data_IF_202660047928
#
_entry.id   IF_202660047928
#
_cell.length_a   1.000
_cell.length_b   1.000
_cell.length_c   1.000
_cell.angle_alpha   90.00
_cell.angle_beta   90.00
_cell.angle_gamma   90.00
#
_symmetry.space_group_name_H-M   'P 1'
#
loop_
_entity.id
_entity.type
_entity.pdbx_description
1 polymer ?
#
# COMPACT_ATOMS: atom_id res chain seq x y z
N UNK A 1 -43.43 43.86 -33.44
CA UNK A 1 -42.21 43.21 -32.44
C UNK A 1 -42.62 43.64 -31.44
N UNK A 2 -43.11 43.81 -30.30
CA UNK A 2 -43.19 43.86 -28.60
C UNK A 2 -41.53 44.24 -27.91
N UNK A 3 -41.66 45.32 -27.60
CA UNK A 3 -40.16 45.50 -26.52
C UNK A 3 -40.05 44.59 -26.11
N UNK A 4 -40.63 44.08 -25.02
CA UNK A 4 -40.67 43.27 -23.99
C UNK A 4 -39.86 42.04 -24.84
N UNK A 5 -40.37 41.28 -25.75
CA UNK A 5 -39.16 40.59 -26.90
C UNK A 5 -37.93 40.85 -26.87
N UNK A 6 -38.23 42.08 -27.48
CA UNK A 6 -35.98 42.55 -28.02
C UNK A 6 -35.25 42.88 -26.39
N UNK A 7 -35.71 43.19 -25.33
CA UNK A 7 -35.29 43.20 -24.37
C UNK A 7 -34.63 42.04 -24.13
N UNK A 8 -36.08 40.84 -23.92
CA UNK A 8 -35.23 38.99 -23.72
C UNK A 8 -34.58 38.25 -24.85
N UNK A 9 -34.38 38.66 -26.16
CA UNK A 9 -33.70 38.53 -26.91
C UNK A 9 -32.40 39.07 -26.86
N UNK A 10 -32.04 40.92 -26.41
CA UNK A 10 -31.40 41.11 -25.98
C UNK A 10 -30.36 40.41 -24.80
N UNK A 11 -30.80 40.23 -23.31
CA UNK A 11 -30.63 39.84 -22.36
C UNK A 11 -29.65 38.39 -22.80
N UNK A 12 -30.70 37.44 -23.59
CA UNK A 12 -30.09 36.47 -24.00
C UNK A 12 -28.90 36.06 -24.89
N UNK A 13 -28.77 37.05 -25.60
CA UNK A 13 -27.69 37.74 -26.60
C UNK A 13 -26.52 37.60 -25.64
N UNK A 14 -26.25 38.72 -24.67
CA UNK A 14 -25.21 39.05 -23.79
C UNK A 14 -25.02 37.89 -22.73
N UNK A 15 -26.00 37.60 -22.53
CA UNK A 15 -25.88 36.19 -21.65
C UNK A 15 -25.09 35.29 -22.39
N UNK A 16 -25.32 34.56 -23.66
CA UNK A 16 -24.68 33.89 -24.53
C UNK A 16 -22.93 34.77 -24.55
N UNK A 17 -22.69 35.87 -24.65
CA UNK A 17 -21.61 36.16 -24.59
C UNK A 17 -20.71 36.50 -23.76
N UNK A 18 -21.29 36.75 -22.23
CA UNK A 18 -21.02 36.43 -21.39
C UNK A 18 -19.95 34.80 -20.97
N UNK A 19 -21.09 34.01 -21.36
CA UNK A 19 -20.61 32.64 -21.15
C UNK A 19 -19.58 32.23 -22.32
N UNK A 20 -19.52 32.78 -23.49
CA UNK A 20 -18.55 32.18 -24.45
C UNK A 20 -17.38 33.07 -24.20
N UNK A 21 -17.55 34.68 -23.68
CA UNK A 21 -16.04 35.21 -23.29
C UNK A 21 -15.41 34.87 -22.02
N UNK A 22 -16.36 34.90 -21.05
CA UNK A 22 -15.68 34.96 -19.77
C UNK A 22 -15.88 33.28 -19.24
N UNK A 23 -16.36 32.52 -20.04
CA UNK A 23 -16.26 31.03 -18.96
C UNK A 23 -15.49 30.14 -20.20
N UNK A 24 -16.41 30.27 -21.43
CA UNK A 24 -15.69 29.05 -22.78
C UNK A 24 -14.42 29.51 -22.51
N UNK A 25 -13.61 30.33 -23.55
CA UNK A 25 -12.95 31.35 -23.96
C UNK A 25 -11.76 30.77 -22.89
N UNK A 26 -11.85 31.57 -21.53
CA UNK A 26 -10.68 31.00 -20.58
C UNK A 26 -10.94 29.26 -20.52
N UNK A 27 -11.72 28.62 -20.46
CA UNK A 27 -11.63 27.39 -19.64
C UNK A 27 -10.89 26.43 -21.26
N UNK A 28 -11.42 27.25 -22.72
CA UNK A 28 -10.94 26.22 -23.72
C UNK A 28 -8.94 26.30 -23.84
N UNK A 29 -8.78 27.84 -23.42
CA UNK A 29 -7.65 28.62 -23.16
C UNK A 29 -6.65 27.83 -22.12
N UNK A 30 -7.02 27.62 -21.50
CA UNK A 30 -6.43 26.45 -19.89
C UNK A 30 -6.09 25.28 -20.44
N UNK A 31 -7.80 24.68 -21.37
CA UNK A 31 -7.50 22.97 -21.84
C UNK A 31 -6.13 23.07 -22.76
N UNK A 32 -6.21 24.21 -23.83
CA UNK A 32 -5.43 23.71 -24.64
C UNK A 32 -3.69 24.07 -23.83
N UNK A 33 -3.69 24.92 -22.99
CA UNK A 33 -2.33 25.25 -22.43
C UNK A 33 -2.29 23.92 -21.69
N UNK A 34 -2.88 23.62 -21.02
CA UNK A 34 -2.73 21.78 -20.39
C UNK A 34 -2.44 21.22 -21.13
N UNK A 35 -2.98 20.92 -21.88
CA UNK A 35 -2.51 19.89 -23.41
C UNK A 35 -0.78 20.40 -24.13
N UNK A 36 -0.44 21.43 -23.97
CA UNK A 36 0.71 21.88 -24.32
C UNK A 36 1.98 21.46 -23.25
N UNK A 37 1.49 21.77 -22.27
CA UNK A 37 2.28 20.72 -21.05
C UNK A 37 2.87 19.52 -21.88
N UNK A 38 2.43 19.35 -22.61
CA UNK A 38 2.99 17.57 -23.55
C UNK A 38 4.45 18.02 -23.92
N UNK A 39 5.14 19.34 -23.63
CA UNK A 39 6.83 19.27 -24.48
C UNK A 39 7.46 20.01 -23.14
N UNK A 40 8.63 19.60 -22.76
CA UNK A 40 9.76 20.11 -21.72
C UNK A 40 10.06 21.25 -22.55
N UNK A 41 9.90 22.99 -22.77
CA UNK A 41 11.29 23.11 -22.92
C UNK A 41 12.53 22.73 -22.45
N UNK A 42 13.43 22.38 -23.11
CA UNK A 42 15.16 21.79 -22.63
C UNK A 42 15.37 23.52 -22.76
N UNK A 43 15.30 23.80 -21.03
CA UNK A 43 16.17 25.15 -20.64
C UNK A 43 17.44 24.33 -20.11
N UNK A 44 18.30 25.35 -20.13
CA UNK A 44 19.82 24.91 -19.78
C UNK A 44 20.35 24.39 -18.36
N UNK A 45 19.77 22.98 -18.01
CA UNK A 45 19.79 22.60 -17.01
C UNK A 45 21.75 21.94 -16.42
N UNK A 46 21.97 21.72 -15.41
CA UNK A 46 23.45 21.40 -15.25
C UNK A 46 23.34 19.63 -15.60
N UNK A 47 24.88 19.14 -16.24
CA UNK A 47 24.87 18.39 -17.15
C UNK A 47 24.48 16.68 -16.24
N UNK A 48 24.30 16.88 -14.82
CA UNK A 48 24.54 15.39 -14.03
C UNK A 48 22.74 15.69 -13.76
N UNK A 49 21.51 16.72 -14.12
CA UNK A 49 20.07 16.17 -14.03
C UNK A 49 19.79 15.88 -15.39
N UNK A 50 20.43 16.08 -16.43
CA UNK A 50 20.15 15.46 -17.90
C UNK A 50 20.46 14.28 -18.56
N UNK A 51 21.61 13.25 -16.76
CA UNK A 51 22.02 11.90 -17.73
C UNK A 51 20.92 10.86 -17.22
N UNK A 52 20.25 11.28 -16.12
CA UNK A 52 19.00 9.94 -15.28
C UNK A 52 17.62 10.68 -15.96
N UNK A 53 17.33 11.39 -17.30
CA UNK A 53 16.55 12.03 -17.95
C UNK A 53 16.80 11.68 -18.88
N UNK A 54 17.45 11.38 -19.48
CA UNK A 54 18.16 10.57 -20.82
C UNK A 54 18.13 9.46 -21.18
N UNK A 55 17.90 9.10 -19.99
CA UNK A 55 18.20 7.07 -19.66
C UNK A 55 16.38 6.84 -20.24
N UNK A 56 15.71 7.60 -19.91
CA UNK A 56 14.39 6.74 -20.29
C UNK A 56 13.61 8.13 -21.87
N UNK A 57 13.43 7.00 -22.72
CA UNK A 57 12.51 7.33 -23.73
C UNK A 57 11.17 7.79 -23.80
N UNK A 58 10.21 6.52 -22.85
CA UNK A 58 9.01 7.42 -23.05
C UNK A 58 8.78 8.41 -22.42
N UNK A 59 8.48 9.63 -23.06
CA UNK A 59 7.86 11.01 -23.00
C UNK A 59 7.36 10.72 -21.50
N UNK A 60 6.33 10.09 -21.05
CA UNK A 60 5.72 10.53 -19.82
C UNK A 60 6.74 10.03 -18.83
N UNK A 61 7.56 9.71 -18.68
CA UNK A 61 8.68 9.61 -17.82
C UNK A 61 9.24 10.59 -17.62
N UNK A 62 9.89 10.71 -18.82
CA UNK A 62 10.54 12.18 -18.71
C UNK A 62 10.15 13.36 -18.23
N UNK A 63 8.98 13.53 -18.42
CA UNK A 63 8.03 14.64 -17.65
C UNK A 63 8.28 14.40 -16.42
N UNK A 64 7.74 13.17 -15.59
CA UNK A 64 7.79 12.85 -14.38
C UNK A 64 8.59 13.40 -13.79
N UNK A 65 10.05 12.71 -14.48
CA UNK A 65 11.33 13.34 -13.54
C UNK A 65 12.03 14.14 -13.32
N UNK A 66 11.33 15.03 -14.40
CA UNK A 66 11.63 16.37 -14.74
C UNK A 66 11.68 17.57 -13.68
N UNK A 67 12.49 18.43 -12.96
CA UNK A 67 11.99 19.27 -12.21
C UNK A 67 10.58 20.12 -12.56
N UNK A 68 9.76 20.18 -11.72
CA UNK A 68 8.37 21.32 -11.62
C UNK A 68 9.08 22.62 -10.97
N UNK A 69 9.03 23.92 -12.00
CA UNK A 69 9.28 25.29 -11.04
C UNK A 69 8.39 25.36 -11.09
N UNK A 70 8.60 26.38 -9.38
CA UNK A 70 6.78 27.16 -9.09
C UNK A 70 6.55 28.07 -10.23
N UNK A 71 5.14 28.33 -10.60
CA UNK A 71 4.20 29.45 -11.35
C UNK A 71 5.07 30.89 -10.56
N UNK A 72 5.34 30.88 -9.98
CA UNK A 72 5.90 32.44 -9.67
C UNK A 72 6.75 32.97 -9.74
N UNK A 73 7.84 31.64 -10.04
CA UNK A 73 9.62 32.15 -10.05
C UNK A 73 10.00 31.89 -7.94
N UNK A 74 9.11 31.83 -7.53
CA UNK A 74 9.45 32.19 -5.88
C UNK A 74 9.49 30.76 -5.40
N UNK A 75 10.19 31.09 -3.88
CA UNK A 75 10.32 29.83 -3.46
C UNK A 75 9.25 29.75 -2.49
N UNK A 76 8.75 28.38 -2.33
CA UNK A 76 7.71 27.85 -2.05
C UNK A 76 7.75 27.65 -0.63
N UNK A 77 6.76 27.27 0.03
CA UNK A 77 6.39 27.05 1.59
C UNK A 77 7.49 25.98 2.01
N UNK A 78 7.99 25.13 1.61
CA UNK A 78 8.94 24.15 1.49
C UNK A 78 10.40 24.56 1.24
N UNK A 79 10.39 25.74 1.00
CA UNK A 79 12.28 26.28 0.89
C UNK A 79 12.34 25.98 -0.35
N UNK A 80 12.20 25.73 -1.26
CA UNK A 80 12.23 25.37 -2.50
C UNK A 80 11.65 26.27 -3.93
N UNK A 81 12.55 26.34 -4.92
CA UNK A 81 12.45 27.17 -6.22
C UNK A 81 11.66 25.79 -7.31
N UNK A 82 11.57 24.56 -7.08
CA UNK A 82 11.32 23.79 -8.03
C UNK A 82 11.21 22.60 -6.99
N UNK A 83 9.84 21.89 -7.58
CA UNK A 83 9.88 20.57 -6.89
C UNK A 83 10.20 19.11 -7.49
N UNK A 84 10.71 18.26 -6.90
CA UNK A 84 11.13 17.33 -7.53
C UNK A 84 10.51 15.81 -7.60
N UNK A 85 10.03 15.39 -8.42
CA UNK A 85 9.59 14.16 -8.10
C UNK A 85 10.00 13.05 -8.02
N UNK A 86 10.11 11.81 -6.89
CA UNK A 86 10.60 10.98 -6.33
C UNK A 86 10.22 9.36 -7.12
N UNK A 87 11.47 8.73 -7.99
CA UNK A 87 11.30 8.05 -8.37
C UNK A 87 12.79 6.81 -7.77
N UNK A 88 12.68 5.59 -7.28
CA UNK A 88 13.56 4.19 -7.43
C UNK A 88 14.38 4.87 -8.17
N UNK A 89 15.40 4.65 -7.20
CA UNK A 89 17.14 4.57 -8.44
C UNK A 89 16.92 3.09 -9.37
N UNK A 90 16.62 1.80 -8.68
CA UNK A 90 16.48 0.39 -9.40
C UNK A 90 15.49 0.49 -10.57
N UNK A 91 14.50 1.66 -10.64
CA UNK A 91 13.71 1.95 -11.94
C UNK A 91 14.93 1.95 -12.98
N UNK A 92 16.20 2.50 -12.93
CA UNK A 92 17.05 2.04 -14.22
C UNK A 92 17.53 1.43 -14.51
N UNK A 93 17.66 0.24 -14.01
CA UNK A 93 18.14 -0.96 -14.41
C UNK A 93 16.42 -2.00 -14.60
N UNK A 94 15.42 -1.14 -14.04
CA UNK A 94 14.12 -2.17 -14.58
C UNK A 94 13.88 -1.32 -16.30
N UNK A 95 14.69 0.08 -16.38
CA UNK A 95 14.08 0.60 -17.78
C UNK A 95 13.30 -0.09 -18.62
N UNK A 96 12.91 -1.43 -19.32
CA UNK A 96 12.88 -2.11 -20.61
C UNK A 96 10.99 -2.00 -19.22
N UNK A 97 10.82 -2.71 -18.43
CA UNK A 97 9.32 -2.81 -17.58
C UNK A 97 9.02 -1.78 -17.25
N UNK A 98 9.80 -0.40 -16.83
CA UNK A 98 9.58 1.03 -16.61
C UNK A 98 8.31 1.68 -17.84
N UNK A 99 9.08 1.83 -18.84
CA UNK A 99 8.66 2.30 -20.07
C UNK A 99 7.40 1.48 -20.73
N UNK A 100 7.52 -0.11 -20.81
CA UNK A 100 6.31 -0.82 -21.10
C UNK A 100 4.94 -0.25 -19.98
N UNK A 101 5.71 -0.19 -18.45
CA UNK A 101 4.28 0.20 -17.15
C UNK A 101 4.43 2.27 -17.78
N UNK A 102 4.69 2.67 -18.76
CA UNK A 102 4.79 3.99 -18.65
C UNK A 102 3.94 3.90 -20.39
N UNK A 103 3.70 3.27 -21.01
CA UNK A 103 3.54 3.29 -22.43
C UNK A 103 1.89 3.46 -22.12
N UNK A 104 1.12 4.65 -22.00
CA UNK A 104 -0.01 4.59 -22.22
C UNK A 104 -0.36 6.32 -22.37
N UNK A 105 -1.86 6.50 -23.18
CA UNK A 105 -2.40 7.71 -23.33
C UNK A 105 -3.04 8.46 -22.13
N UNK A 106 -2.36 9.77 -22.15
CA UNK A 106 -3.34 10.60 -21.02
C UNK A 106 -4.09 11.06 -20.88
N UNK A 107 -4.93 10.36 -19.67
CA UNK A 107 -6.13 10.13 -19.86
C UNK A 107 -7.20 8.86 -20.54
N UNK A 108 -6.72 8.50 -20.71
CA UNK A 108 -6.97 7.05 -21.73
C UNK A 108 -7.03 6.06 -20.28
N UNK A 109 -7.55 4.77 -20.58
CA UNK A 109 -7.78 3.90 -19.60
C UNK A 109 -6.32 2.96 -19.37
N UNK A 110 -5.22 2.86 -18.10
CA UNK A 110 -4.39 2.15 -17.47
C UNK A 110 -4.30 0.60 -18.06
N UNK A 111 -3.41 0.29 -18.68
CA UNK A 111 -3.43 -1.41 -18.85
C UNK A 111 -3.60 -2.14 -17.31
N UNK A 112 -4.12 -3.34 -17.72
CA UNK A 112 -4.58 -4.21 -16.35
C UNK A 112 -2.90 -4.88 -16.17
N UNK A 113 -1.96 -4.23 -15.62
CA UNK A 113 -0.80 -4.86 -15.92
C UNK A 113 0.02 -4.28 -13.97
N UNK A 114 -1.07 -5.02 -12.83
CA UNK A 114 -1.00 -4.72 -11.56
C UNK A 114 0.30 -5.70 -11.32
N UNK A 115 0.48 -6.40 -12.06
CA UNK A 115 1.72 -7.89 -11.43
C UNK A 115 3.09 -7.24 -12.13
N UNK A 116 3.02 -6.50 -13.20
CA UNK A 116 4.23 -5.30 -13.90
C UNK A 116 4.84 -4.56 -12.84
N UNK A 117 3.55 -3.78 -11.88
CA UNK A 117 3.96 -2.81 -11.16
C UNK A 117 4.07 -3.17 -9.71
N UNK A 118 3.55 -4.53 -9.32
CA UNK A 118 4.20 -5.40 -8.93
C UNK A 118 5.45 -5.54 -8.57
N UNK A 119 6.06 -6.11 -9.64
CA UNK A 119 7.03 -6.67 -9.94
C UNK A 119 7.99 -5.24 -10.14
N UNK A 120 7.87 -3.94 -10.75
CA UNK A 120 8.71 -2.58 -10.76
C UNK A 120 8.97 -2.73 -8.53
N UNK A 121 7.78 -2.51 -8.64
CA UNK A 121 7.85 -2.30 -6.72
C UNK A 121 9.14 -3.11 -5.58
N UNK A 122 8.80 -4.45 -6.09
CA UNK A 122 9.79 -5.55 -5.70
C UNK A 122 10.95 -5.59 -5.53
N UNK A 123 11.44 -4.88 -6.98
CA UNK A 123 12.76 -4.96 -7.22
C UNK A 123 13.38 -3.25 -7.05
N UNK A 124 12.58 -2.63 -6.02
CA UNK A 124 13.49 -0.95 -5.62
C UNK A 124 12.57 -0.44 -6.87
N UNK A 125 11.82 -0.29 -7.72
CA UNK A 125 11.34 0.92 -8.69
C UNK A 125 10.46 1.32 -8.16
N UNK A 126 10.48 1.85 -6.94
CA UNK A 126 9.06 2.39 -6.22
C UNK A 126 9.67 4.36 -5.55
N UNK A 127 9.01 5.28 -5.73
CA UNK A 127 7.62 4.78 -6.33
C UNK A 127 7.14 4.98 -7.52
N UNK A 128 6.13 4.22 -7.75
CA UNK A 128 5.88 4.06 -9.04
C UNK A 128 5.27 5.14 -10.07
N UNK A 129 5.78 6.25 -11.45
CA UNK A 129 5.75 7.03 -11.41
C UNK A 129 4.44 7.40 -12.31
N UNK A 130 3.47 6.28 -12.75
CA UNK A 130 2.62 6.42 -13.27
C UNK A 130 1.26 7.22 -12.56
N UNK A 131 0.42 8.24 -13.09
CA UNK A 131 -0.53 8.63 -12.79
C UNK A 131 -1.77 9.61 -13.09
N UNK A 132 -1.30 9.58 -15.03
CA UNK A 132 -2.01 10.41 -15.70
C UNK A 132 -2.75 9.47 -16.44
N UNK A 133 -3.15 7.65 -15.80
CA UNK A 133 -4.35 6.90 -16.79
C UNK A 133 -5.35 6.94 -15.69
N UNK A 134 -6.54 6.31 -16.14
CA UNK A 134 -7.70 6.14 -15.66
C UNK A 134 -7.65 4.43 -14.91
N UNK A 135 -7.82 4.11 -13.80
CA UNK A 135 -7.96 2.62 -13.24
C UNK A 135 -9.37 2.43 -14.00
N UNK A 136 -9.03 1.32 -14.67
CA UNK A 136 -10.38 0.46 -14.36
C UNK A 136 -10.88 -0.16 -13.60
N UNK A 137 -12.44 -0.31 -13.41
CA UNK A 137 -13.30 -0.47 -12.70
C UNK A 137 -13.43 -1.92 -12.94
N UNK A 138 -14.30 -2.80 -12.66
CA UNK A 138 -14.75 -3.89 -12.66
C UNK A 138 -16.17 -3.60 -13.69
N UNK A 139 -16.48 -3.78 -14.89
CA UNK A 139 -18.02 -3.41 -15.76
C UNK A 139 -19.32 -3.75 -14.66
N UNK A 140 -19.29 -4.79 -14.06
CA UNK A 140 -20.33 -5.39 -13.15
C UNK A 140 -20.25 -5.05 -11.99
N UNK A 141 -19.68 -3.99 -11.53
CA UNK A 141 -19.72 -3.78 -9.82
C UNK A 141 -20.45 -3.61 -9.03
N UNK A 142 -20.59 -4.36 -7.89
CA UNK A 142 -21.55 -4.19 -7.07
C UNK A 142 -21.23 -3.45 -5.96
N UNK A 143 -22.46 -2.88 -5.30
CA UNK A 143 -22.39 -2.25 -3.92
C UNK A 143 -21.87 -3.38 -2.92
N UNK A 144 -20.67 -3.15 -2.26
CA UNK A 144 -19.84 -3.60 -0.93
C UNK A 144 -21.09 -3.89 -0.10
N UNK A 145 -20.89 -5.17 0.91
CA UNK A 145 -21.62 -5.41 2.05
C UNK A 145 -21.24 -4.01 3.07
N UNK A 146 -22.67 -3.35 3.78
CA UNK A 146 -22.35 -2.98 4.88
C UNK A 146 -21.43 -3.81 5.74
N UNK A 147 -20.84 -2.61 6.63
CA UNK A 147 -19.59 -3.05 7.69
C UNK A 147 -19.78 -4.38 8.44
N UNK A 148 -21.03 -4.50 9.17
CA UNK A 148 -21.40 -5.05 10.06
C UNK A 148 -21.41 -6.67 9.54
N UNK A 149 -21.95 -6.64 8.25
CA UNK A 149 -21.56 -8.29 7.73
C UNK A 149 -20.32 -7.96 6.69
N UNK A 150 -19.48 -6.94 6.03
CA UNK A 150 -18.40 -7.70 5.62
C UNK A 150 -17.18 -8.08 6.04
N UNK A 151 -17.11 -7.53 7.11
CA UNK A 151 -16.14 -8.40 8.18
C UNK A 151 -15.83 -10.31 7.90
N UNK A 152 -16.75 -11.38 7.70
CA UNK A 152 -16.76 -12.42 7.85
C UNK A 152 -17.53 -12.55 6.29
N UNK A 153 -18.18 -12.11 5.63
CA UNK A 153 -18.77 -12.57 4.50
C UNK A 153 -17.52 -12.58 3.49
N UNK A 154 -17.34 -13.74 2.58
CA UNK A 154 -16.48 -13.48 1.33
C UNK A 154 -17.05 -12.58 0.58
N UNK A 155 -16.79 -11.54 -0.25
CA UNK A 155 -17.20 -10.53 -1.02
C UNK A 155 -17.54 -10.91 -2.27
N UNK A 156 -18.45 -10.32 -3.00
CA UNK A 156 -18.72 -10.50 -4.50
C UNK A 156 -17.35 -10.65 -5.34
N UNK A 157 -16.92 -11.76 -6.19
CA UNK A 157 -16.31 -11.37 -7.21
C UNK A 157 -15.90 -10.83 -8.01
N UNK A 158 -17.49 -10.14 -8.28
CA UNK A 158 -17.66 -9.05 -9.41
C UNK A 158 -17.01 -7.99 -9.09
N UNK A 159 -16.28 -7.58 -7.83
CA UNK A 159 -16.04 -6.29 -7.46
C UNK A 159 -14.46 -6.54 -7.51
N UNK A 160 -13.59 -7.53 -7.85
CA UNK A 160 -12.49 -7.79 -8.46
C UNK A 160 -11.84 -8.24 -9.83
N UNK A 161 -11.06 -7.34 -10.55
CA UNK A 161 -10.58 -7.65 -11.77
C UNK A 161 -9.70 -8.91 -11.88
N UNK A 162 -10.05 -10.06 -12.11
CA UNK A 162 -9.46 -11.36 -12.21
C UNK A 162 -8.41 -11.98 -13.39
N UNK A 163 -8.21 -10.95 -14.47
CA UNK A 163 -7.64 -11.14 -15.39
C UNK A 163 -6.19 -11.46 -15.49
N UNK A 164 -5.09 -11.39 -14.16
CA UNK A 164 -3.87 -11.80 -14.29
C UNK A 164 -3.93 -12.25 -12.93
N UNK A 165 -5.37 -12.76 -12.49
CA UNK A 165 -4.93 -13.93 -11.98
C UNK A 165 -5.60 -15.82 -12.09
N UNK A 166 -4.46 -16.87 -11.84
CA UNK A 166 -5.21 -17.81 -12.25
C UNK A 166 -6.79 -18.65 -11.72
N UNK A 167 -7.10 -18.24 -10.69
CA UNK A 167 -8.63 -18.03 -10.18
C UNK A 167 -9.16 -16.72 -11.01
N UNK A 168 -10.81 -16.99 -10.62
CA UNK A 168 -11.39 -15.72 -11.45
C UNK A 168 -12.97 -15.58 -10.16
N UNK A 169 -12.64 -16.55 -9.18
CA UNK A 169 -13.52 -16.59 -8.29
C UNK A 169 -12.85 -16.91 -6.87
N UNK A 170 -13.17 -16.03 -5.26
CA UNK A 170 -12.81 -16.46 -4.72
C UNK A 170 -12.97 -17.96 -3.71
N UNK A 171 -13.95 -18.33 -4.87
CA UNK A 171 -14.49 -19.72 -4.27
C UNK A 171 -13.00 -20.54 -5.01
N UNK A 172 -12.44 -20.05 -6.13
CA UNK A 172 -11.12 -21.08 -6.84
C UNK A 172 -10.24 -20.69 -5.87
N UNK A 173 -9.98 -20.19 -5.12
CA UNK A 173 -8.97 -19.55 -4.02
C UNK A 173 -9.27 -20.73 -2.68
N UNK A 174 -10.00 -21.54 -2.55
CA UNK A 174 -10.06 -22.15 -1.48
C UNK A 174 -8.78 -23.09 -1.18
N UNK A 175 -8.53 -23.67 0.10
CA UNK A 175 -7.47 -24.34 0.15
C UNK A 175 -7.41 -25.47 0.15
N UNK A 176 -8.38 -25.83 -0.52
CA UNK A 176 -8.72 -27.41 -1.33
C UNK A 176 -7.93 -27.61 -2.63
N UNK A 177 -8.22 -26.12 -3.65
CA UNK A 177 -8.01 -26.74 -4.97
C UNK A 177 -6.33 -26.62 -4.70
N UNK A 178 -5.62 -27.31 -5.84
CA UNK A 178 -4.75 -27.68 -5.65
C UNK A 178 -3.83 -26.48 -6.65
N UNK A 179 -4.96 -25.97 -7.09
CA UNK A 179 -4.58 -25.69 -8.93
C UNK A 179 -4.88 -23.59 -8.46
N UNK A 180 -5.18 -23.04 -7.54
CA UNK A 180 -5.33 -21.86 -7.17
C UNK A 180 -4.12 -20.56 -7.64
N UNK A 181 -3.26 -21.28 -8.06
CA UNK A 181 -2.07 -20.12 -7.85
C UNK A 181 -1.67 -19.17 -7.20
N UNK A 182 -1.57 -19.82 -5.59
CA UNK A 182 -0.87 -19.08 -4.98
C UNK A 182 -0.48 -20.38 -3.64
N UNK A 183 0.81 -19.37 -3.03
CA UNK A 183 1.22 -20.84 -1.83
C UNK A 183 1.31 -20.15 -0.32
N UNK A 184 1.39 -19.05 -0.53
CA UNK A 184 0.98 -18.04 0.70
C UNK A 184 -0.12 -17.99 1.73
N UNK A 185 -0.55 -18.24 2.67
CA UNK A 185 -1.40 -18.04 3.16
C UNK A 185 -2.72 -19.37 3.08
N UNK A 186 -2.68 -20.04 3.09
CA UNK A 186 -3.77 -21.78 2.38
C UNK A 186 -4.61 -21.31 3.23
N UNK A 187 -5.83 -21.37 3.11
CA UNK A 187 -7.27 -20.96 3.29
C UNK A 187 -7.73 -19.32 3.94
N UNK A 188 -7.19 -18.81 4.06
CA UNK A 188 -7.36 -17.56 4.13
C UNK A 188 -8.59 -17.04 3.50
N UNK A 189 -8.88 -17.59 2.53
CA UNK A 189 -10.52 -17.39 2.02
C UNK A 189 -11.66 -17.86 2.83
N UNK A 190 -11.69 -18.93 3.78
CA UNK A 190 -11.84 -19.68 4.34
C UNK A 190 -12.61 -19.17 5.57
N UNK A 191 -13.77 -17.74 5.82
CA UNK A 191 -14.16 -17.06 6.74
C UNK A 191 -14.17 -17.71 7.72
N UNK A 192 -14.58 -18.69 7.73
CA UNK A 192 -15.64 -19.20 8.72
C UNK A 192 -14.41 -20.05 9.95
N UNK A 193 -13.05 -20.37 9.42
CA UNK A 193 -12.20 -20.53 9.59
C UNK A 193 -11.25 -19.17 10.22
N UNK A 194 -11.12 -18.32 9.21
CA UNK A 194 -10.19 -17.50 9.83
C UNK A 194 -11.09 -16.43 10.73
N UNK A 195 -12.36 -16.48 10.81
CA UNK A 195 -12.80 -16.13 12.43
C UNK A 195 -12.26 -17.11 13.29
N UNK A 196 -12.26 -17.22 14.89
CA UNK A 196 -11.38 -18.73 15.47
C UNK A 196 -9.85 -17.99 15.29
N UNK A 197 -9.25 -17.62 14.51
CA UNK A 197 -7.80 -16.81 14.50
C UNK A 197 -7.51 -15.77 15.91
N UNK A 198 -6.73 -15.85 16.76
CA UNK A 198 -6.45 -14.81 17.39
C UNK A 198 -7.52 -15.00 18.73
N UNK A 199 -8.57 -15.82 19.18
CA UNK A 199 -9.85 -15.63 20.03
C UNK A 199 -10.00 -16.99 20.55
N UNK A 200 -9.09 -18.51 19.84
CA UNK A 200 -9.32 -19.42 20.59
C UNK A 200 -8.55 -20.17 20.58
N UNK A 201 -8.03 -20.54 21.91
CA UNK A 201 -7.00 -20.81 22.46
C UNK A 201 -6.65 -22.14 21.64
N UNK A 202 -5.40 -22.11 20.80
CA UNK A 202 -5.01 -23.62 20.37
C UNK A 202 -3.97 -24.49 21.12
N UNK A 203 -3.88 -25.36 20.50
CA UNK A 203 -2.90 -26.30 21.47
C UNK A 203 -1.01 -26.20 21.52
N UNK A 204 -0.96 -24.94 21.18
CA UNK A 204 0.68 -24.66 20.22
C UNK A 204 0.67 -23.24 21.35
N UNK A 205 1.64 -23.22 21.93
CA UNK A 205 1.76 -22.41 23.33
C UNK A 205 2.16 -21.10 22.59
N UNK A 206 2.69 -20.70 20.87
CA UNK A 206 3.16 -19.87 20.42
C UNK A 206 2.30 -19.05 20.25
N UNK A 207 0.35 -19.40 20.10
CA UNK A 207 -0.52 -18.61 19.68
C UNK A 207 -0.98 -17.75 20.71
N UNK A 208 -0.84 -16.51 20.91
CA UNK A 208 -1.38 -15.56 22.11
C UNK A 208 -2.72 -14.76 21.35
N UNK A 209 -3.66 -14.62 22.51
CA UNK A 209 -4.97 -14.21 22.13
C UNK A 209 -4.92 -12.55 22.04
N UNK A 210 -5.54 -12.26 21.13
CA UNK A 210 -5.62 -10.77 21.14
C UNK A 210 -6.27 -9.82 22.46
N UNK A 211 -6.99 -10.55 23.06
CA UNK A 211 -7.13 -9.80 24.72
C UNK A 211 -6.42 -10.22 25.41
N UNK A 212 -5.59 -11.38 25.41
CA UNK A 212 -4.59 -11.12 26.32
C UNK A 212 -3.28 -10.18 26.14
N UNK A 213 -3.40 -9.99 24.85
CA UNK A 213 -2.29 -8.73 24.11
C UNK A 213 -2.76 -7.62 24.70
N UNK A 214 -4.13 -7.30 24.37
CA UNK A 214 -4.50 -6.11 24.89
C UNK A 214 -4.76 -5.91 26.34
N UNK A 215 -4.65 -7.07 27.14
CA UNK A 215 -4.95 -6.67 28.65
C UNK A 215 -3.45 -6.14 29.15
N UNK A 216 -2.19 -6.41 28.17
CA UNK A 216 -1.02 -6.01 28.57
C UNK A 216 -1.49 -4.47 28.55
N UNK A 217 -1.97 -3.22 27.93
CA UNK A 217 -1.99 -1.79 27.61
C UNK A 217 -3.67 -1.83 27.50
N UNK A 218 -4.39 -2.02 28.58
CA UNK A 218 -5.62 -1.51 28.65
C UNK A 218 -6.46 -0.25 27.92
N UNK A 219 -7.06 0.19 27.26
CA UNK A 219 -7.69 1.18 26.46
C UNK A 219 -6.46 2.22 25.68
N UNK A 220 -5.08 1.36 25.51
CA UNK A 220 -3.77 2.39 25.06
C UNK A 220 -3.78 1.96 23.55
N UNK A 221 -4.23 0.37 23.17
CA UNK A 221 -3.92 0.37 21.81
C UNK A 221 -4.84 0.67 21.43
N UNK A 222 -4.99 1.84 20.04
CA UNK A 222 -5.95 2.22 19.39
C UNK A 222 -5.49 1.76 17.91
N UNK A 223 -4.79 2.22 17.52
CA UNK A 223 -4.10 2.07 16.15
C UNK A 223 -2.90 0.89 15.95
N UNK A 224 -2.68 0.54 14.83
CA UNK A 224 -1.78 -0.26 14.37
C UNK A 224 -1.24 -0.73 12.67
N UNK A 225 -0.23 -1.21 12.66
CA UNK A 225 0.02 -1.72 11.78
C UNK A 225 -0.26 -3.75 11.72
N UNK A 226 -0.32 -4.03 10.51
CA UNK A 226 -0.39 -5.43 10.49
C UNK A 226 0.46 -6.33 9.26
N UNK A 227 1.95 -6.12 9.49
CA UNK A 227 2.86 -6.44 8.54
C UNK A 227 2.85 -8.20 7.86
N UNK A 228 2.13 -8.10 7.22
CA UNK A 228 1.99 -9.74 6.68
C UNK A 228 0.94 -9.92 5.66
N UNK A 229 0.73 -11.39 5.50
CA UNK A 229 -0.12 -11.77 3.90
C UNK A 229 -1.10 -12.44 4.33
N UNK A 230 -2.05 -12.28 4.33
CA UNK A 230 -3.50 -12.49 4.19
C UNK A 230 -4.50 -11.29 4.38
N UNK A 231 -5.92 -12.09 4.43
CA UNK A 231 -7.54 -10.80 3.73
C UNK A 231 -7.45 -10.16 4.50
N UNK A 232 -7.00 -9.53 5.12
CA UNK A 232 -7.48 -8.82 6.72
C UNK A 232 -8.07 -9.06 7.93
N UNK A 233 -7.66 -10.58 8.09
CA UNK A 233 -8.20 -11.04 9.40
C UNK A 233 -7.84 -10.50 10.87
N UNK A 234 -6.67 -10.22 11.09
CA UNK A 234 -6.00 -9.68 11.72
C UNK A 234 -6.72 -8.16 12.65
N UNK A 235 -6.66 -7.35 10.87
CA UNK A 235 -7.29 -6.09 11.30
C UNK A 235 -8.85 -6.42 11.38
N UNK A 236 -9.56 -7.41 10.90
CA UNK A 236 -11.25 -7.61 11.47
C UNK A 236 -11.45 -7.42 12.57
N UNK A 237 -10.38 -8.45 13.50
CA UNK A 237 -10.24 -9.59 15.08
C UNK A 237 -10.09 -7.53 15.79
N UNK A 238 -9.18 -7.08 15.29
CA UNK A 238 -8.92 -5.75 16.41
C UNK A 238 -10.30 -4.43 15.88
N UNK A 239 -10.79 -4.68 14.94
CA UNK A 239 -11.34 -3.53 14.76
C UNK A 239 -12.97 -4.28 15.37
N UNK A 240 -13.47 -5.22 15.58
CA UNK A 240 -14.45 -6.25 16.38
C UNK A 240 -13.99 -4.89 17.93
N UNK A 241 -13.00 -4.68 18.28
CA UNK A 241 -12.51 -4.23 19.63
C UNK A 241 -12.06 -2.79 19.75
N UNK A 242 -12.76 -2.13 18.34
CA UNK A 242 -12.43 -0.49 18.26
C UNK A 242 -10.89 -0.05 17.99
N UNK A 243 -10.18 -1.38 17.47
CA UNK A 243 -8.75 -0.95 17.16
C UNK A 243 -8.60 -0.82 15.37
N UNK A 244 -7.97 0.36 15.03
CA UNK A 244 -7.86 0.58 13.48
C UNK A 244 -6.63 0.11 13.36
N UNK A 245 -6.73 -0.88 12.38
CA UNK A 245 -5.36 -1.55 11.81
C UNK A 245 -5.25 -1.26 10.28
N UNK A 246 -4.11 -1.33 9.96
CA UNK A 246 -3.78 -0.54 8.40
C UNK A 246 -2.77 -2.19 8.03
N UNK A 247 -3.54 -2.94 7.71
CA UNK A 247 -2.49 -4.16 6.65
C UNK A 247 -2.02 -4.18 5.46
N UNK A 248 -0.58 -4.26 5.64
CA UNK A 248 0.63 -4.50 4.40
C UNK A 248 -0.46 -5.64 3.38
N UNK A 249 -0.17 -5.12 2.13
CA UNK A 249 -1.18 -6.07 1.57
C UNK A 249 0.00 -6.16 -0.16
N UNK A 250 0.05 -7.21 -0.81
CA UNK A 250 0.74 -7.32 -1.82
C UNK A 250 -0.11 -8.65 -2.60
N UNK A 251 -0.46 -8.73 -3.74
CA UNK A 251 -1.31 -9.64 -4.43
C UNK A 251 -0.33 -10.69 -4.56
N UNK A 252 -0.27 -11.77 -4.25
CA UNK A 252 0.72 -13.05 -4.21
C UNK A 252 -0.09 -14.06 -5.01
N UNK A 253 -0.56 -14.13 -6.66
CA UNK A 253 -1.47 -15.18 -6.60
C UNK A 253 -3.03 -14.77 -6.08
N UNK A 254 -3.17 -13.87 -5.60
CA UNK A 254 -4.75 -13.82 -4.86
C UNK A 254 -4.98 -12.15 -4.79
N UNK A 255 -5.85 -11.93 -4.75
CA UNK A 255 -6.66 -10.13 -4.65
C UNK A 255 -6.57 -9.74 -3.47
N UNK A 256 -5.16 -9.87 -2.61
CA UNK A 256 -5.41 -9.60 -1.09
C UNK A 256 -5.63 -8.12 -0.73
N UNK A 257 -5.31 -7.02 -1.76
CA UNK A 257 -5.60 -5.61 -1.72
C UNK A 257 -7.22 -5.62 -1.70
N UNK A 258 -7.69 -6.11 -2.69
CA UNK A 258 -9.16 -5.88 -3.07
C UNK A 258 -9.73 -6.60 -1.88
N UNK A 259 -9.89 -7.65 -1.40
CA UNK A 259 -10.44 -8.20 -0.56
C UNK A 259 -10.40 -7.49 1.08
N UNK A 260 -9.29 -7.03 1.45
CA UNK A 260 -9.10 -6.15 2.40
C UNK A 260 -10.09 -4.74 2.39
N UNK A 261 -10.13 -4.22 1.81
CA UNK A 261 -10.77 -3.05 0.89
C UNK A 261 -12.05 -3.68 1.16
N UNK A 262 -12.49 -4.63 0.60
CA UNK A 262 -14.16 -4.96 -0.05
C UNK A 262 -14.36 -5.36 2.01
N UNK A 263 -13.98 -5.69 2.43
CA UNK A 263 -14.24 -5.90 3.88
C UNK A 263 -14.02 -4.66 4.53
N UNK A 264 -14.01 -3.42 4.29
CA UNK A 264 -13.99 -2.10 5.26
C UNK A 264 -12.48 -2.19 5.58
N UNK A 265 -11.50 -2.92 5.57
CA UNK A 265 -10.28 -2.58 6.12
C UNK A 265 -9.00 -2.00 5.30
N UNK A 266 -8.11 -1.68 5.88
CA UNK A 266 -7.69 -0.42 5.54
C UNK A 266 -6.13 -1.37 4.91
N UNK A 267 -6.29 -1.50 3.40
CA UNK A 267 -4.68 -2.38 2.91
C UNK A 267 -3.67 -1.26 2.62
N UNK A 268 -2.54 -1.46 2.72
CA UNK A 268 -1.37 -0.31 2.64
C UNK A 268 -0.73 -1.06 1.64
N UNK A 269 -0.63 -0.56 0.15
CA UNK A 269 0.40 -1.81 -0.92
C UNK A 269 1.81 -1.06 -0.40
N UNK A 270 1.98 -2.03 0.18
CA UNK A 270 4.18 -1.79 0.32
C UNK A 270 4.79 -3.14 0.76
N UNK A 271 5.96 -2.74 -0.10
CA UNK A 271 6.49 -4.22 -0.21
C UNK A 271 8.02 -4.19 0.64
N UNK A 272 8.62 -4.99 1.08
CA UNK A 272 9.70 -4.89 2.29
C UNK A 272 11.28 -4.11 1.94
N UNK A 273 10.70 -4.02 0.51
CA UNK A 273 12.27 -2.76 0.21
C UNK A 273 11.92 -1.18 0.17
N UNK A 274 10.15 -0.78 1.12
CA UNK A 274 10.10 0.40 1.02
C UNK A 274 10.27 0.78 2.93
N UNK A 275 10.46 1.65 2.98
CA UNK A 275 10.12 2.29 4.22
C UNK A 275 8.90 3.18 4.05
N UNK A 276 8.10 2.41 5.48
CA UNK A 276 7.04 2.58 5.80
C UNK A 276 6.45 4.01 5.38
N UNK A 277 5.25 4.57 5.05
CA UNK A 277 4.20 5.75 4.07
C UNK A 277 3.93 6.44 5.80
N UNK A 278 4.27 6.49 7.41
CA UNK A 278 3.85 6.65 8.33
C UNK A 278 5.23 7.80 8.58
N UNK A 279 4.02 8.73 9.77
CA UNK A 279 5.10 9.54 10.59
C UNK A 279 5.68 8.52 11.76
N UNK A 280 6.76 9.33 12.06
CA UNK A 280 7.96 8.65 13.27
C UNK A 280 6.67 8.77 14.41
N UNK A 281 6.99 7.45 15.51
CA UNK A 281 6.11 7.40 16.64
C UNK A 281 4.50 7.35 16.95
N UNK A 282 3.99 7.05 15.91
CA UNK A 282 2.23 7.32 15.64
C UNK A 282 1.52 5.82 15.54
N UNK A 283 2.28 5.10 15.93
CA UNK A 283 1.31 3.62 15.89
C UNK A 283 1.86 2.99 17.48
N UNK A 284 0.61 2.68 17.72
CA UNK A 284 0.75 1.90 19.34
C UNK A 284 0.88 0.47 19.42
N UNK A 285 0.71 -0.16 18.19
CA UNK A 285 0.90 -1.71 17.88
C UNK A 285 1.86 -2.07 16.34
N UNK A 286 2.39 -2.69 16.18
CA UNK A 286 3.39 -3.43 15.10
C UNK A 286 2.77 -5.25 15.33
N UNK A 287 1.91 -5.67 14.83
CA UNK A 287 2.12 -7.15 14.29
C UNK A 287 2.36 -7.65 12.83
N UNK A 288 3.16 -8.92 13.22
CA UNK A 288 3.72 -9.32 12.43
C UNK A 288 3.41 -10.64 12.00
N UNK A 289 3.18 -11.43 10.99
CA UNK A 289 2.47 -12.78 10.87
C UNK A 289 2.51 -13.65 9.47
N UNK A 290 3.52 -14.38 8.88
CA UNK A 290 3.14 -15.18 7.93
C UNK A 290 3.93 -14.42 6.95
N UNK A 291 4.61 -13.17 6.89
CA UNK A 291 5.06 -12.69 5.55
C UNK A 291 6.80 -13.16 6.03
N UNK A 292 7.34 -12.45 7.14
CA UNK A 292 8.46 -12.34 7.39
C UNK A 292 8.77 -14.12 8.24
N UNK A 293 9.87 -14.76 7.70
CA UNK A 293 9.94 -16.09 8.02
C UNK A 293 11.79 -16.05 7.95
N UNK A 294 12.62 -17.39 7.73
CA UNK A 294 13.71 -17.32 7.90
C UNK A 294 14.37 -17.10 6.89
N UNK A 295 13.78 -17.06 5.62
CA UNK A 295 14.13 -16.74 4.25
C UNK A 295 15.12 -15.53 4.03
N UNK A 296 14.39 -14.30 4.82
CA UNK A 296 14.67 -13.49 4.50
C UNK A 296 16.36 -12.99 5.20
N UNK A 297 16.95 -11.89 4.54
CA UNK A 297 18.45 -11.48 4.53
C UNK A 297 18.17 -10.52 6.12
N UNK A 298 19.31 -11.11 7.03
CA UNK A 298 19.37 -10.48 7.80
C UNK A 298 19.69 -8.73 8.32
N UNK A 299 20.44 -8.59 7.06
CA UNK A 299 20.72 -7.07 6.90
C UNK A 299 19.45 -6.36 6.66
N UNK A 300 18.10 -7.20 5.36
CA UNK A 300 17.29 -6.65 5.31
C UNK A 300 16.36 -6.65 6.39
N UNK A 301 16.11 -7.78 7.12
CA UNK A 301 15.60 -7.72 8.42
C UNK A 301 15.90 -6.53 9.17
N UNK A 302 17.32 -6.27 9.74
CA UNK A 302 17.65 -4.88 10.60
C UNK A 302 16.85 -3.86 9.60
N UNK A 303 16.84 -3.20 8.37
CA UNK A 303 16.36 -2.04 7.79
C UNK A 303 15.37 -2.33 8.70
N UNK A 304 14.04 -3.16 8.33
CA UNK A 304 12.85 -3.63 8.70
C UNK A 304 12.22 -3.00 10.41
N UNK A 305 13.51 -4.09 11.02
CA UNK A 305 12.92 -3.69 12.55
C UNK A 305 13.15 -2.56 12.84
N UNK A 306 14.46 -1.51 12.27
CA UNK A 306 14.36 -0.17 12.57
C UNK A 306 13.45 0.93 12.13
N UNK A 307 12.62 0.27 11.15
CA UNK A 307 11.98 0.92 10.36
C UNK A 307 10.37 0.93 11.01
N UNK A 308 9.89 -0.52 11.92
CA UNK A 308 9.10 -0.58 12.66
C UNK A 308 9.18 0.15 14.19
N UNK A 309 10.36 -0.07 14.70
CA UNK A 309 10.67 0.93 15.87
C UNK A 309 10.57 2.77 15.65
N UNK A 310 11.40 3.11 14.48
CA UNK A 310 10.51 4.51 14.26
C UNK A 310 9.31 5.07 14.30
N UNK A 311 8.25 3.72 13.70
CA UNK A 311 6.78 4.10 13.20
C UNK A 311 5.62 3.77 14.65
N UNK A 312 6.58 3.07 15.01
CA UNK A 312 6.18 2.50 16.85
C UNK A 312 6.55 3.62 17.58
N UNK A 313 5.63 3.80 18.45
CA UNK A 313 5.66 5.11 19.72
C UNK A 313 5.99 4.48 21.09
N UNK A 314 6.61 5.45 21.67
CA UNK A 314 7.40 4.83 22.75
C UNK A 314 6.18 4.08 24.12
N UNK A 315 6.14 2.90 24.68
CA UNK A 315 5.10 2.46 25.27
C UNK A 315 4.08 1.20 24.28
N UNK A 316 4.45 1.52 22.98
CA UNK A 316 4.06 1.14 21.73
C UNK A 316 4.65 -1.00 21.83
N UNK A 317 3.36 -1.98 21.14
CA UNK A 317 3.83 -3.32 21.31
C UNK A 317 3.93 -3.58 19.58
N UNK A 318 5.23 -4.37 20.15
CA UNK A 318 5.67 -5.35 19.03
C UNK A 318 5.02 -6.96 19.24
N UNK A 319 4.33 -7.31 17.91
CA UNK A 319 3.83 -8.07 18.62
C UNK A 319 4.11 -9.58 17.11
N UNK A 320 5.57 -10.09 17.46
CA UNK A 320 5.64 -11.12 16.50
C UNK A 320 4.71 -12.47 17.01
N UNK A 321 3.94 -12.91 15.69
CA UNK A 321 2.99 -14.12 15.68
C UNK A 321 3.60 -15.17 14.76
N UNK A 322 4.37 -16.28 15.48
CA UNK A 322 4.54 -17.24 14.52
C UNK A 322 5.92 -17.42 13.52
N UNK A 323 6.48 -16.18 13.56
CA UNK A 323 7.68 -15.98 13.07
C UNK A 323 8.37 -18.03 13.15
N UNK A 324 9.03 -18.21 11.86
CA UNK A 324 9.57 -19.07 11.95
C UNK A 324 11.22 -18.71 11.16
N UNK A 325 12.04 -19.82 11.71
CA UNK A 325 13.21 -20.35 10.86
C UNK A 325 14.05 -21.51 10.78
N UNK A 326 15.06 -21.29 10.62
CA UNK A 326 15.38 -23.16 10.87
C UNK A 326 16.34 -22.62 12.46
N UNK A 327 16.55 -24.07 12.80
CA UNK A 327 16.97 -23.87 14.40
C UNK A 327 18.36 -23.83 14.31
N UNK A 328 19.37 -23.16 12.77
CA UNK A 328 20.40 -23.19 13.57
C UNK A 328 20.46 -21.26 13.01
N UNK A 329 19.75 -20.89 12.59
CA UNK A 329 19.69 -19.48 12.29
C UNK A 329 18.93 -18.54 13.69
N UNK A 330 18.16 -19.66 14.61
CA UNK A 330 17.28 -19.33 15.60
C UNK A 330 18.22 -17.54 16.44
N UNK A 331 19.48 -18.16 16.46
CA UNK A 331 20.50 -17.31 17.68
C UNK A 331 20.00 -16.09 16.83
N UNK A 332 20.53 -15.97 15.80
CA UNK A 332 20.91 -14.75 14.88
C UNK A 332 19.21 -13.88 14.61
N UNK A 333 18.40 -14.53 14.37
CA UNK A 333 17.12 -13.78 14.46
C UNK A 333 16.03 -13.54 16.10
N UNK A 334 16.87 -14.03 16.97
CA UNK A 334 16.59 -13.67 18.19
C UNK A 334 17.32 -12.27 18.65
N UNK A 335 18.80 -12.41 18.13
CA UNK A 335 19.37 -11.18 18.64
C UNK A 335 18.57 -9.79 17.56
N UNK A 336 18.68 -10.01 16.52
CA UNK A 336 17.78 -9.15 15.48
C UNK A 336 16.52 -8.12 16.49
N UNK A 337 15.50 -9.35 17.31
CA UNK A 337 14.20 -8.56 17.81
C UNK A 337 14.80 -8.32 19.34
N UNK A 338 16.14 -8.57 20.00
CA UNK A 338 15.98 -8.08 21.18
C UNK A 338 17.56 -7.13 21.02
N UNK A 339 17.97 -6.36 20.16
CA UNK A 339 18.99 -5.44 20.08
C UNK A 339 18.59 -3.96 20.57
N UNK A 340 17.53 -4.05 20.18
CA UNK A 340 16.57 -2.42 20.23
C UNK A 340 16.30 -2.33 21.63
N UNK A 341 16.50 -3.82 22.64
CA UNK A 341 16.44 -3.48 24.27
C UNK A 341 14.81 -2.98 24.69
N UNK A 342 13.88 -3.75 23.65
CA UNK A 342 12.09 -3.93 24.12
C UNK A 342 12.30 -4.38 25.43
N UNK A 343 11.42 -4.00 26.14
CA UNK A 343 10.62 -4.76 27.28
C UNK A 343 10.23 -6.01 26.90
N UNK A 344 10.52 -7.28 27.44
CA UNK A 344 9.49 -8.53 27.11
C UNK A 344 8.44 -8.50 27.79
N UNK A 345 6.83 -9.02 27.28
CA UNK A 345 6.24 -9.08 28.43
C UNK A 345 5.66 -10.99 27.64
N UNK A 346 5.87 -11.12 26.77
CA UNK A 346 5.81 -12.51 26.48
C UNK A 346 6.69 -12.86 25.25
N UNK A 347 7.45 -14.26 25.32
CA UNK A 347 8.49 -14.82 24.91
C UNK A 347 8.27 -16.33 24.66
N UNK A 348 8.10 -16.99 23.70
CA UNK A 348 7.80 -18.44 23.24
C UNK A 348 8.54 -18.48 22.21
N UNK A 349 9.13 -19.70 22.29
CA UNK A 349 9.66 -20.63 20.96
C UNK A 349 9.38 -21.74 21.37
N UNK A 350 8.97 -22.61 20.29
CA UNK A 350 8.37 -24.09 19.91
C UNK A 350 8.98 -24.62 18.59
N UNK A 351 9.01 -25.73 19.04
CA UNK A 351 9.14 -26.59 17.99
C UNK A 351 8.00 -26.34 16.19
N UNK A 352 8.22 -25.97 15.12
CA UNK A 352 7.53 -26.54 13.68
C UNK A 352 7.66 -27.80 13.33
N UNK A 353 8.85 -28.19 13.26
CA UNK A 353 9.15 -29.92 13.13
C UNK A 353 10.64 -29.86 12.94
N UNK A 354 11.06 -30.98 12.76
CA UNK A 354 12.77 -31.54 13.35
C UNK A 354 13.78 -30.89 13.19
N UNK A 355 13.20 -29.97 12.17
CA UNK A 355 14.28 -28.65 12.24
C UNK A 355 13.91 -27.04 12.45
N UNK A 356 12.89 -26.89 12.07
CA UNK A 356 12.35 -25.89 12.41
C UNK A 356 11.81 -25.13 13.52
N UNK A 357 11.52 -23.78 14.19
CA UNK A 357 11.60 -23.49 15.14
C UNK A 357 9.96 -22.26 14.85
N UNK A 358 9.32 -21.95 15.78
CA UNK A 358 8.46 -20.86 15.91
C UNK A 358 8.93 -20.45 16.89
N UNK A 359 8.67 -18.96 16.98
CA UNK A 359 8.98 -17.53 17.85
C UNK A 359 7.88 -16.77 17.73
N UNK A 360 7.32 -16.34 18.99
CA UNK A 360 6.14 -15.46 19.34
C UNK A 360 6.18 -14.68 20.68
N UNK A 361 6.32 -13.44 20.79
CA UNK A 361 7.12 -12.53 21.76
C UNK A 361 5.97 -11.33 21.37
N UNK A 362 5.98 -10.30 22.87
CA UNK A 362 5.17 -9.27 22.63
C UNK A 362 6.07 -8.46 23.45
N UNK A 363 6.80 -7.61 22.51
CA UNK A 363 7.76 -6.20 22.58
C UNK A 363 7.01 -4.95 23.25
N UNK A 364 7.26 -4.69 24.01
CA UNK A 364 7.20 -3.40 24.73
C UNK A 364 8.64 -2.10 24.31
N UNK A 365 8.40 -0.98 23.64
CA UNK A 365 9.27 0.22 23.18
C UNK A 365 9.55 0.87 24.08
N UNK A 366 10.80 1.25 24.44
CA UNK A 366 11.24 2.00 25.85
C UNK A 366 10.92 3.00 25.35
N UNK A 367 11.09 4.39 26.59
CA UNK A 367 11.03 5.37 26.51
C UNK A 367 12.75 5.58 25.80
N UNK A 368 13.01 6.31 24.73
CA UNK A 368 14.02 6.70 24.70
C UNK A 368 14.36 7.86 24.64
N UNK A 369 13.99 8.41 25.80
CA UNK A 369 15.04 9.74 26.15
C UNK A 369 16.27 10.32 25.77
N UNK A 370 16.70 11.30 25.18
CA UNK A 370 17.97 11.88 25.01
C UNK A 370 18.15 12.93 26.38
#
# INVERSE_FOLDING_TARGET
MNLQQMEKSNTRLEDKNYLEVEVLRPVYSAYTALKQLRLPKIGNGTVKEESLIDTFTTEEIRKYIAPKENRIGKINFYGTEKIYNTIGHACVLMKKELEEYMDYDIGSYCKDDWNLAQKLMVNGCDPLPRRRCLTRASKVYQKPYPINESLWKLPDDRNVRWGNYQCRNFGCLSGKNPKRGYTKCIGCFEMEKEKLKWVTKTSLQVDFLIRDVLAIKPGQIRIGLDYGVGTGTFAARMRELNVTIVSTALNLGAPFNEIIALRGLIPLYATLNQRLPFFDNTMDLIHTTGFLDGWIDLLLMDFIIFDWDRVLRPGGLLWIDRFFCNKKDMEDYTYMFQQLRYKKHKWVIAPKSQQQVYLSAVLEKPPRAI
#
